data_IF_802553831172
#
_entry.id   IF_802553831172
#
_cell.length_a   1.000
_cell.length_b   1.000
_cell.length_c   1.000
_cell.angle_alpha   90.00
_cell.angle_beta   90.00
_cell.angle_gamma   90.00
#
_symmetry.space_group_name_H-M   'P 1'
#
loop_
_entity.id
_entity.type
_entity.pdbx_description
1 polymer ?
#
# COMPACT_ATOMS: atom_id res chain seq x y z
N UNK A 1 45.29 16.27 20.04
CA UNK A 1 43.60 15.60 19.41
C UNK A 1 43.05 16.68 19.59
N UNK A 2 42.68 17.03 18.37
CA UNK A 2 40.96 18.02 18.21
C UNK A 2 40.14 16.92 17.42
N UNK A 3 39.15 16.54 18.24
CA UNK A 3 38.16 16.23 18.10
C UNK A 3 37.08 17.32 17.63
N UNK A 4 37.01 17.24 16.04
CA UNK A 4 35.91 18.52 15.87
C UNK A 4 34.62 18.59 15.85
N UNK A 5 33.91 19.16 17.06
CA UNK A 5 32.58 19.03 17.12
C UNK A 5 31.66 19.20 15.70
N UNK A 6 31.98 20.00 14.63
CA UNK A 6 31.56 19.99 13.51
C UNK A 6 31.24 19.11 12.92
N UNK A 7 31.95 17.93 13.01
CA UNK A 7 31.58 16.76 12.08
C UNK A 7 29.85 15.93 12.64
N UNK A 8 29.45 16.45 13.85
CA UNK A 8 28.85 15.78 14.38
C UNK A 8 27.39 16.71 14.51
N UNK A 9 27.68 18.02 14.53
CA UNK A 9 26.66 18.54 13.74
C UNK A 9 25.75 18.47 12.59
N UNK A 10 26.95 18.19 11.57
CA UNK A 10 26.12 18.42 10.34
C UNK A 10 25.86 17.27 9.73
N UNK A 11 26.21 15.97 10.36
CA UNK A 11 25.63 14.74 10.38
C UNK A 11 24.05 14.36 11.32
N UNK A 12 24.56 15.31 12.41
CA UNK A 12 22.77 15.98 13.08
C UNK A 12 22.05 16.88 11.84
N UNK A 13 22.23 17.69 11.44
CA UNK A 13 21.65 18.58 10.17
C UNK A 13 20.77 17.50 8.96
N UNK A 14 22.00 16.67 8.51
CA UNK A 14 21.55 15.63 7.82
C UNK A 14 20.52 14.84 8.08
N UNK A 15 20.24 14.57 9.10
CA UNK A 15 19.42 13.28 10.02
C UNK A 15 17.52 14.21 10.01
N UNK A 16 17.99 15.44 10.14
CA UNK A 16 16.86 16.60 10.58
C UNK A 16 16.11 16.69 8.91
N UNK A 17 16.87 16.61 8.08
CA UNK A 17 16.44 16.71 6.93
C UNK A 17 15.26 16.02 5.52
N UNK A 18 15.11 14.57 6.57
CA UNK A 18 14.74 13.16 5.88
C UNK A 18 13.15 13.26 7.20
N UNK A 19 12.28 14.28 6.71
CA UNK A 19 11.13 14.47 7.10
C UNK A 19 10.64 13.89 5.67
N UNK A 20 10.15 12.68 5.33
CA UNK A 20 9.32 12.42 4.16
C UNK A 20 7.93 12.57 4.98
N UNK A 21 7.21 13.36 3.64
CA UNK A 21 5.98 13.50 4.23
C UNK A 21 4.69 12.87 4.51
N UNK A 22 3.77 12.47 5.31
CA UNK A 22 3.26 11.42 5.10
C UNK A 22 2.32 10.63 4.81
N UNK A 23 1.42 10.51 4.07
CA UNK A 23 0.31 9.92 3.09
C UNK A 23 -1.05 10.76 3.80
N UNK A 24 -1.39 11.72 2.31
CA UNK A 24 -2.26 12.69 2.66
C UNK A 24 -3.74 11.39 2.47
N UNK A 25 -4.33 11.70 4.29
CA UNK A 25 -5.73 11.25 4.47
C UNK A 25 -7.14 11.91 3.78
N UNK A 26 -7.51 10.99 3.16
CA UNK A 26 -9.66 11.52 2.51
C UNK A 26 -9.49 12.35 4.01
N UNK A 27 -10.41 13.40 3.51
CA UNK A 27 -11.57 14.23 4.56
C UNK A 27 -12.81 13.37 5.19
N UNK A 28 -13.24 12.68 4.10
CA UNK A 28 -14.15 11.52 4.22
C UNK A 28 -14.13 10.15 4.91
N UNK A 29 -14.82 9.86 5.69
CA UNK A 29 -15.30 8.58 6.19
C UNK A 29 -15.90 8.15 5.87
N UNK A 30 -15.86 6.65 4.97
CA UNK A 30 -16.73 6.17 4.34
C UNK A 30 -17.44 5.04 5.14
N UNK A 31 -18.52 4.75 5.18
CA UNK A 31 -19.49 3.76 6.40
C UNK A 31 -19.25 2.34 5.19
N UNK A 32 -19.06 1.53 5.86
CA UNK A 32 -19.03 0.23 5.46
C UNK A 32 -19.74 -1.03 6.33
N UNK A 33 -20.78 -2.20 5.51
CA UNK A 33 -21.35 -3.26 6.01
C UNK A 33 -20.29 -3.78 7.35
N UNK A 34 -19.01 -3.50 7.37
CA UNK A 34 -18.09 -3.61 8.33
C UNK A 34 -17.51 -2.46 9.66
N UNK A 35 -18.03 -1.42 9.25
CA UNK A 35 -17.52 -0.16 9.58
C UNK A 35 -16.92 0.59 9.02
N UNK A 36 -16.82 2.05 9.88
CA UNK A 36 -16.06 3.29 9.25
C UNK A 36 -14.70 2.72 8.79
N UNK A 37 -14.22 3.23 7.45
CA UNK A 37 -13.09 3.63 7.01
C UNK A 37 -12.32 4.46 6.34
N UNK A 38 -11.58 5.00 6.40
CA UNK A 38 -10.16 6.47 5.80
C UNK A 38 -9.36 5.86 4.91
N UNK A 39 -9.49 6.42 3.77
CA UNK A 39 -8.40 6.13 2.58
C UNK A 39 -7.60 7.03 3.01
N UNK A 40 -6.66 7.64 1.56
CA UNK A 40 -5.57 8.43 1.25
C UNK A 40 -5.86 9.01 -0.02
N UNK A 41 -5.39 10.42 -0.75
CA UNK A 41 -5.41 10.50 -1.27
C UNK A 41 -3.84 10.55 -2.24
N UNK A 42 -4.29 9.82 -3.32
CA UNK A 42 -2.73 9.44 -4.74
C UNK A 42 -3.28 10.43 -5.51
N UNK A 43 -1.98 11.47 -5.64
CA UNK A 43 -1.17 12.51 -6.54
C UNK A 43 -1.15 11.66 -7.81
N UNK A 44 -1.52 11.94 -8.96
CA UNK A 44 -1.11 11.43 -10.18
C UNK A 44 0.34 11.99 -11.26
N UNK A 45 0.89 11.23 -11.44
CA UNK A 45 2.46 12.55 -11.75
C UNK A 45 2.22 13.00 -13.01
N UNK A 46 0.69 13.23 -13.74
CA UNK A 46 0.41 13.35 -15.02
C UNK A 46 0.04 14.40 -15.14
N UNK A 47 -0.33 15.81 -13.93
CA UNK A 47 -0.77 16.71 -13.73
C UNK A 47 -1.96 17.18 -14.82
N UNK A 48 -2.97 16.25 -15.22
CA UNK A 48 -3.92 16.67 -16.20
C UNK A 48 -4.72 15.59 -15.49
N UNK A 49 -4.31 14.22 -14.72
CA UNK A 49 -5.32 13.67 -13.81
C UNK A 49 -5.87 14.05 -12.83
N UNK A 50 -7.17 13.82 -12.36
CA UNK A 50 -7.34 14.30 -10.93
C UNK A 50 -7.01 12.88 -9.90
N UNK A 51 -6.93 13.82 -8.78
CA UNK A 51 -6.70 12.95 -7.84
C UNK A 51 -7.36 11.84 -7.68
N UNK A 52 -6.84 10.81 -7.00
CA UNK A 52 -7.72 9.38 -6.71
C UNK A 52 -7.41 9.17 -5.14
N UNK A 53 -8.85 9.01 -4.74
CA UNK A 53 -9.12 8.63 -2.95
C UNK A 53 -8.59 6.76 -3.24
N UNK A 54 -7.79 6.44 -2.79
CA UNK A 54 -7.29 4.97 -2.63
C UNK A 54 -8.04 4.66 -1.18
N UNK A 55 -8.19 3.11 -1.09
CA UNK A 55 -9.00 2.65 -0.02
C UNK A 55 -8.01 1.30 0.39
N UNK A 56 -6.64 1.31 0.74
CA UNK A 56 -5.49 0.27 0.95
C UNK A 56 -6.24 -1.01 1.80
N UNK A 57 -6.50 -2.04 1.55
CA UNK A 57 -6.31 -3.20 2.34
C UNK A 57 -7.95 -3.50 3.30
N UNK A 58 -8.39 -3.05 2.69
CA UNK A 58 -9.77 -3.24 3.24
C UNK A 58 -10.22 -5.10 3.52
N UNK A 59 -10.58 -5.31 4.70
CA UNK A 59 -11.08 -7.08 4.55
C UNK A 59 -12.39 -7.07 4.39
N UNK A 60 -12.53 -7.76 3.24
CA UNK A 60 -13.93 -8.40 2.89
C UNK A 60 -14.28 -9.52 3.34
N UNK A 61 -13.19 -10.08 3.65
CA UNK A 61 -13.53 -12.17 4.19
C UNK A 61 -12.87 -12.28 5.15
N UNK A 62 -13.32 -13.50 6.30
CA UNK A 62 -12.04 -14.17 6.94
C UNK A 62 -12.14 -16.04 6.33
N UNK A 63 -11.27 -15.99 6.52
CA UNK A 63 -11.40 -17.78 5.90
C UNK A 63 -10.36 -18.76 7.12
N UNK A 64 -11.27 -19.99 7.35
CA UNK A 64 -10.20 -20.60 7.86
C UNK A 64 -9.60 -21.74 6.69
N UNK A 65 -8.67 -22.27 6.74
CA UNK A 65 -7.57 -23.56 6.13
C UNK A 65 -8.84 -24.37 5.44
N UNK A 66 -9.15 -24.39 4.11
CA UNK A 66 -10.26 -25.00 3.44
C UNK A 66 -11.61 -24.77 3.63
N UNK A 67 -12.05 -24.05 4.49
CA UNK A 67 -12.96 -23.42 4.85
C UNK A 67 -14.01 -22.57 3.61
N UNK A 68 -15.29 -22.48 3.56
CA UNK A 68 -15.73 -21.35 2.90
C UNK A 68 -15.49 -20.02 3.51
N UNK A 69 -14.95 -18.90 3.11
CA UNK A 69 -15.18 -17.26 3.00
C UNK A 69 -15.94 -17.29 3.87
N UNK A 70 -15.83 -16.41 5.28
CA UNK A 70 -16.98 -15.85 5.69
C UNK A 70 -17.08 -13.94 5.81
N UNK A 71 -18.16 -13.57 6.37
CA UNK A 71 -17.76 -12.44 6.36
C UNK A 71 -17.40 -11.81 7.77
N UNK A 72 -15.83 -10.64 7.89
CA UNK A 72 -15.18 -10.43 8.80
C UNK A 72 -15.79 -9.84 10.10
N UNK A 73 -15.07 -9.93 10.66
CA UNK A 73 -15.27 -9.28 11.95
C UNK A 73 -15.58 -7.70 11.93
N UNK A 74 -16.70 -7.18 12.45
CA UNK A 74 -17.39 -5.96 12.41
C UNK A 74 -16.71 -4.51 13.92
N UNK A 75 -16.33 -3.45 12.73
CA UNK A 75 -15.50 -2.16 13.89
C UNK A 75 -16.23 -1.35 14.12
N UNK A 76 -16.18 -0.81 15.15
CA UNK A 76 -17.26 0.76 15.61
C UNK A 76 -15.88 2.02 14.79
N UNK A 77 -14.26 1.45 15.19
CA UNK A 77 -13.99 2.75 15.40
C UNK A 77 -13.04 2.85 13.90
N UNK A 78 -12.97 4.16 13.38
CA UNK A 78 -12.74 4.44 12.31
C UNK A 78 -11.23 3.48 11.83
N UNK A 79 -11.14 2.62 10.86
CA UNK A 79 -9.80 1.89 10.63
C UNK A 79 -9.03 3.01 9.21
N UNK A 80 -7.97 3.20 9.18
CA UNK A 80 -7.18 3.30 8.27
C UNK A 80 -7.14 2.44 7.10
N UNK A 81 -7.35 2.57 6.34
CA UNK A 81 -6.95 2.13 4.61
C UNK A 81 -6.24 2.47 4.15
N UNK A 82 -4.69 2.81 4.47
CA UNK A 82 -3.60 3.69 3.73
C UNK A 82 -2.77 2.71 3.28
N UNK A 83 -2.00 1.32 3.60
CA UNK A 83 -1.35 0.54 3.78
C UNK A 83 -1.64 -1.10 3.09
N UNK A 84 -0.65 -0.98 2.23
CA UNK A 84 -1.01 -2.75 0.95
C UNK A 84 -1.21 -3.38 1.86
N UNK A 85 -2.03 -4.35 1.62
CA UNK A 85 -2.33 -5.35 2.54
C UNK A 85 -1.22 -6.60 2.24
N UNK A 86 -0.61 -7.44 3.38
CA UNK A 86 -0.15 -9.15 2.67
C UNK A 86 -0.60 -9.47 1.37
N UNK A 87 -0.07 -9.96 0.57
CA UNK A 87 -0.84 -10.80 -0.60
C UNK A 87 -0.78 -12.30 -0.04
N UNK A 88 -1.43 -13.33 -0.24
CA UNK A 88 -1.54 -14.75 -0.15
C UNK A 88 -0.18 -15.66 -0.38
N UNK A 89 -0.06 -16.73 0.48
CA UNK A 89 1.13 -16.98 0.01
C UNK A 89 1.18 -17.77 -1.32
N UNK A 90 2.33 -17.59 -1.82
CA UNK A 90 2.72 -17.71 -3.19
C UNK A 90 4.12 -18.74 -3.57
N UNK A 91 4.36 -19.97 -4.22
CA UNK A 91 5.71 -20.02 -4.43
C UNK A 91 6.21 -19.79 -5.73
N UNK A 92 7.21 -18.02 -4.77
CA UNK A 92 7.83 -17.29 -6.24
C UNK A 92 9.13 -18.11 -5.96
N UNK A 93 9.69 -18.00 -7.92
CA UNK A 93 10.78 -18.74 -7.91
C UNK A 93 12.12 -17.90 -7.34
N UNK A 94 13.20 -18.71 -6.83
CA UNK A 94 14.36 -17.62 -6.41
C UNK A 94 14.97 -17.29 -7.92
N UNK A 95 15.09 -16.08 -7.78
CA UNK A 95 15.77 -14.87 -8.51
C UNK A 95 17.20 -14.32 -7.93
N UNK A 96 17.72 -14.96 -6.76
CA UNK A 96 19.16 -14.47 -6.23
C UNK A 96 20.02 -14.50 -7.25
N UNK A 97 20.40 -15.66 -8.23
CA UNK A 97 21.08 -16.28 -9.13
C UNK A 97 20.92 -15.99 -10.39
N UNK A 98 20.82 -15.12 -11.15
CA UNK A 98 20.74 -14.56 -12.60
C UNK A 98 20.88 -15.67 -13.69
N UNK A 99 22.09 -16.19 -13.43
CA UNK A 99 22.73 -17.28 -14.46
C UNK A 99 21.51 -18.01 -14.51
N UNK A 100 21.56 -19.03 -13.11
CA UNK A 100 20.87 -20.05 -12.87
C UNK A 100 19.36 -20.03 -13.32
N UNK A 101 18.89 -18.68 -13.05
CA UNK A 101 17.59 -18.73 -12.99
C UNK A 101 16.86 -18.32 -14.70
N UNK A 102 18.00 -17.81 -15.72
CA UNK A 102 17.62 -17.78 -17.13
C UNK A 102 18.11 -19.02 -17.27
N UNK A 103 18.63 -20.26 -16.96
CA UNK A 103 18.68 -21.66 -17.21
C UNK A 103 17.04 -22.42 -17.31
N UNK A 104 16.46 -21.82 -16.32
CA UNK A 104 15.11 -22.42 -16.22
C UNK A 104 14.14 -21.45 -16.59
N UNK A 105 14.44 -20.06 -17.40
CA UNK A 105 12.80 -19.55 -17.26
C UNK A 105 13.26 -18.20 -18.48
N UNK A 106 12.48 -17.92 -19.46
CA UNK A 106 12.93 -16.74 -20.47
C UNK A 106 13.21 -15.39 -19.48
N UNK A 107 14.02 -14.84 -20.25
CA UNK A 107 14.63 -13.14 -20.05
C UNK A 107 13.43 -12.63 -19.57
N UNK A 108 12.52 -12.38 -20.50
CA UNK A 108 11.59 -11.32 -20.01
C UNK A 108 10.46 -11.82 -18.99
N UNK A 109 10.16 -12.82 -18.54
CA UNK A 109 10.01 -13.81 -17.42
C UNK A 109 11.27 -13.42 -16.28
N UNK A 110 12.33 -13.97 -16.43
CA UNK A 110 13.08 -13.47 -15.07
C UNK A 110 12.78 -11.64 -14.90
N UNK A 111 12.86 -11.33 -15.95
CA UNK A 111 12.58 -9.63 -15.21
C UNK A 111 11.28 -8.65 -14.98
N UNK A 112 10.59 -9.75 -15.23
CA UNK A 112 8.98 -9.62 -14.86
C UNK A 112 8.47 -10.04 -13.60
N UNK A 113 9.16 -10.96 -13.29
CA UNK A 113 9.20 -11.56 -11.72
C UNK A 113 10.03 -11.05 -10.77
N UNK A 114 11.37 -10.34 -11.38
CA UNK A 114 11.98 -9.76 -10.88
C UNK A 114 11.65 -8.40 -10.17
N UNK A 115 11.04 -7.94 -10.77
CA UNK A 115 10.28 -6.27 -10.98
C UNK A 115 8.69 -6.37 -9.77
N UNK A 116 8.31 -7.51 -9.41
CA UNK A 116 7.42 -8.27 -8.93
C UNK A 116 7.67 -8.17 -7.49
N UNK A 117 8.73 -8.81 -7.55
CA UNK A 117 9.44 -9.64 -6.22
C UNK A 117 9.19 -8.60 -4.85
N UNK A 118 9.41 -7.48 -4.82
CA UNK A 118 9.11 -6.04 -3.36
C UNK A 118 7.99 -6.47 -3.72
N UNK A 119 6.53 -6.18 -4.03
CA UNK A 119 5.47 -6.46 -3.98
C UNK A 119 4.85 -7.70 -3.32
N UNK A 120 5.76 -8.79 -3.83
CA UNK A 120 5.24 -10.08 -3.08
C UNK A 120 6.28 -10.50 -1.79
N UNK A 121 6.79 -10.22 -1.59
CA UNK A 121 7.66 -10.09 -0.39
C UNK A 121 6.73 -10.19 1.03
N UNK A 122 5.79 -9.72 1.67
CA UNK A 122 4.95 -9.35 2.88
C UNK A 122 4.10 -10.92 1.99
N UNK A 123 3.74 -11.55 2.24
CA UNK A 123 2.86 -12.83 2.38
C UNK A 123 2.34 -13.19 4.02
N UNK A 124 1.04 -13.58 4.00
CA UNK A 124 0.64 -14.54 4.85
C UNK A 124 -0.84 -15.11 4.31
N UNK A 125 -1.22 -16.15 5.46
CA UNK A 125 -2.80 -16.53 4.89
C UNK A 125 -3.64 -15.87 5.00
N UNK A 126 -3.73 -14.75 6.29
CA UNK A 126 -4.51 -13.54 6.07
C UNK A 126 -4.59 -12.79 5.21
N UNK A 127 -4.78 -13.17 4.16
CA UNK A 127 -4.75 -12.09 2.56
C UNK A 127 -5.94 -11.94 2.22
N UNK A 128 -6.71 -11.76 2.38
CA UNK A 128 -8.55 -11.23 2.10
C UNK A 128 -8.66 -10.06 2.46
N UNK A 129 -8.24 -9.42 1.51
CA UNK A 129 -8.58 -8.21 1.69
C UNK A 129 -8.17 -7.29 -0.05
N UNK A 130 -8.91 -6.06 -0.21
CA UNK A 130 -8.85 -5.41 -1.63
C UNK A 130 -8.71 -4.34 -1.41
N UNK A 131 -8.27 -3.40 -2.38
CA UNK A 131 -8.05 -2.20 -2.82
C UNK A 131 -9.05 -1.97 -3.28
N UNK A 132 -9.50 -0.30 -3.55
CA UNK A 132 -10.37 0.54 -4.10
C UNK A 132 -9.90 1.90 -4.05
N UNK A 133 -10.45 2.30 -5.58
CA UNK A 133 -9.84 3.52 -6.23
C UNK A 133 -10.64 4.18 -6.65
N UNK A 134 -10.77 4.89 -6.09
CA UNK A 134 -12.51 6.21 -6.71
C UNK A 134 -11.64 7.18 -7.23
N UNK A 135 -12.31 8.05 -8.22
CA UNK A 135 -11.97 9.21 -9.18
C UNK A 135 -12.31 10.46 -7.85
N UNK A 136 -11.44 11.62 -8.09
CA UNK A 136 -11.74 12.47 -7.54
C UNK A 136 -12.82 13.40 -7.65
N UNK A 137 -12.75 13.46 -9.53
CA UNK A 137 -14.35 13.88 -9.67
C UNK A 137 -15.73 13.46 -8.84
N UNK A 138 -15.54 12.46 -8.60
CA UNK A 138 -16.77 12.04 -7.61
C UNK A 138 -17.09 13.07 -6.34
N UNK A 139 -15.50 12.90 -5.64
CA UNK A 139 -15.31 13.50 -4.42
C UNK A 139 -15.53 15.13 -3.91
N UNK A 140 -15.07 15.64 -5.33
CA UNK A 140 -15.77 17.27 -5.84
C UNK A 140 -17.01 17.74 -6.22
N UNK A 141 -17.68 16.30 -7.20
CA UNK A 141 -19.16 16.50 -7.17
C UNK A 141 -20.00 16.64 -5.97
N UNK A 142 -19.93 15.91 -5.22
CA UNK A 142 -20.79 15.60 -3.69
C UNK A 142 -20.41 16.70 -2.54
N UNK A 143 -19.28 17.30 -2.82
CA UNK A 143 -19.38 18.45 -2.24
C UNK A 143 -20.14 19.85 -2.57
N UNK A 144 -19.89 20.13 -4.31
CA UNK A 144 -20.29 20.89 -4.65
C UNK A 144 -22.06 21.15 -4.65
N UNK A 145 -22.91 19.85 -4.36
CA UNK A 145 -24.39 19.53 -4.06
C UNK A 145 -24.67 19.90 -3.51
N UNK A 146 -24.18 19.86 -2.14
CA UNK A 146 -24.20 19.92 -0.56
C UNK A 146 -24.12 21.70 -0.52
N UNK A 147 -23.45 22.48 -1.08
CA UNK A 147 -24.16 24.05 -1.31
C UNK A 147 -25.17 24.48 -1.95
#
# INVERSE_FOLDING_TARGET
MSHWPGCLVLLAAFFLCWTTAGPRYSSRIVETKSGPIRGIILELNSGRLEPVEAFLGVRYATATRYSWPTFGVRWSSTKLADTMPPVCPQAFPDLSNRTAALQVMPRNRYYFLKRLAPFLANQSEDCLHLNIYVPGSEIYMAKRIRT
#
